data_IF_120275043204
#
_entry.id   IF_120275043204
#
_cell.length_a   1.000
_cell.length_b   1.000
_cell.length_c   1.000
_cell.angle_alpha   90.00
_cell.angle_beta   90.00
_cell.angle_gamma   90.00
#
_symmetry.space_group_name_H-M   'P 1'
#
loop_
_entity.id
_entity.type
_entity.pdbx_description
1 polymer ?
#
# COMPACT_ATOMS: atom_id res chain seq x y z
N UNK A 1 34.05 -15.74 -13.98
CA UNK A 1 33.96 -14.64 -13.20
C UNK A 1 32.93 -13.61 -13.70
N UNK A 2 32.01 -13.65 -12.91
CA UNK A 2 30.70 -13.48 -12.55
C UNK A 2 31.01 -11.76 -11.93
N UNK A 3 30.85 -10.81 -12.88
CA UNK A 3 30.33 -9.58 -12.46
C UNK A 3 29.79 -9.45 -11.33
N UNK A 4 29.20 -8.90 -10.48
CA UNK A 4 28.45 -8.46 -9.63
C UNK A 4 27.98 -6.90 -10.41
N UNK A 5 26.15 -7.32 -10.64
CA UNK A 5 25.41 -6.11 -11.00
C UNK A 5 25.61 -4.80 -9.85
N UNK A 6 25.61 -3.54 -10.49
CA UNK A 6 25.73 -2.78 -9.79
C UNK A 6 24.32 -2.42 -8.94
N UNK A 7 24.27 -2.52 -7.67
CA UNK A 7 23.32 -2.13 -6.99
C UNK A 7 22.90 -0.62 -6.96
N UNK A 8 21.32 -0.69 -7.43
CA UNK A 8 20.75 0.60 -7.79
C UNK A 8 20.78 1.90 -6.53
N UNK A 9 21.29 2.62 -7.63
CA UNK A 9 21.38 4.09 -7.26
C UNK A 9 20.65 4.58 -5.62
N UNK A 10 19.84 4.02 -5.80
CA UNK A 10 19.11 4.60 -4.18
C UNK A 10 19.89 4.97 -3.08
N UNK A 11 20.75 3.76 -2.86
CA UNK A 11 21.64 4.02 -1.40
C UNK A 11 22.27 5.22 -1.29
N UNK A 12 22.69 6.03 -2.68
CA UNK A 12 23.83 7.63 -2.97
C UNK A 12 22.98 8.65 -2.51
N UNK A 13 21.59 8.35 -2.01
CA UNK A 13 20.35 9.39 -2.29
C UNK A 13 21.10 10.50 -0.45
N UNK A 14 21.29 9.57 0.08
CA UNK A 14 21.91 10.27 1.54
C UNK A 14 22.74 10.90 1.90
N UNK A 15 23.87 10.34 1.18
CA UNK A 15 25.37 11.02 1.01
C UNK A 15 25.18 12.43 0.64
N UNK A 16 23.85 13.42 0.01
CA UNK A 16 24.03 14.43 -1.03
C UNK A 16 23.32 15.52 0.01
N UNK A 17 22.88 15.07 1.24
CA UNK A 17 22.49 16.05 2.02
C UNK A 17 23.34 16.58 2.86
N UNK A 18 23.31 18.33 2.23
CA UNK A 18 24.03 19.15 2.93
C UNK A 18 23.53 20.05 3.26
N UNK A 19 22.42 20.64 3.87
CA UNK A 19 21.41 21.28 4.67
C UNK A 19 21.69 21.27 6.40
N UNK A 20 21.82 22.37 6.99
CA UNK A 20 20.91 22.21 8.35
C UNK A 20 20.23 21.60 8.47
N UNK A 21 19.22 21.05 7.72
CA UNK A 21 18.23 20.03 7.84
C UNK A 21 18.52 18.49 7.19
N UNK A 22 19.97 18.42 7.47
CA UNK A 22 20.39 17.05 6.64
C UNK A 22 20.17 15.60 7.36
N UNK A 23 19.92 16.23 8.76
CA UNK A 23 18.87 14.65 9.49
C UNK A 23 18.22 14.35 9.23
N UNK A 24 16.52 15.25 9.27
CA UNK A 24 15.29 14.56 8.93
C UNK A 24 15.79 14.55 7.78
N UNK A 25 16.09 15.28 6.48
CA UNK A 25 16.25 14.66 4.85
C UNK A 25 16.79 13.34 4.90
N UNK A 26 17.74 13.10 5.61
CA UNK A 26 18.43 12.03 5.51
C UNK A 26 17.61 10.35 6.14
N UNK A 27 16.81 10.80 7.04
CA UNK A 27 15.75 10.05 8.16
C UNK A 27 14.84 9.84 6.92
N UNK A 28 14.17 11.02 6.04
CA UNK A 28 13.26 10.56 5.30
C UNK A 28 13.42 9.61 4.11
N UNK A 29 15.09 9.99 3.39
CA UNK A 29 15.47 8.89 2.50
C UNK A 29 15.83 7.66 2.77
N UNK A 30 16.09 7.42 4.04
CA UNK A 30 16.31 5.71 4.62
C UNK A 30 14.84 5.25 4.62
N UNK A 31 13.61 6.17 5.24
CA UNK A 31 12.62 5.43 5.18
C UNK A 31 11.90 5.51 4.04
N UNK A 32 11.82 6.43 3.10
CA UNK A 32 11.70 5.92 1.28
C UNK A 32 12.30 4.57 1.01
N UNK A 33 14.02 4.54 0.83
CA UNK A 33 14.41 3.32 0.56
C UNK A 33 13.92 2.13 1.11
N UNK A 34 14.09 2.02 2.48
CA UNK A 34 13.51 1.07 3.13
C UNK A 34 12.01 0.42 2.65
N UNK A 35 10.54 1.45 2.46
CA UNK A 35 9.64 1.56 1.97
C UNK A 35 9.43 0.60 0.36
N UNK A 36 10.95 1.32 -0.39
CA UNK A 36 10.79 0.88 -1.63
C UNK A 36 11.17 -0.41 -2.03
N UNK A 37 12.22 -1.10 -0.90
CA UNK A 37 12.71 -2.47 -1.03
C UNK A 37 11.55 -3.46 -0.71
N UNK A 38 11.21 -3.19 0.62
CA UNK A 38 9.86 -3.96 0.85
C UNK A 38 9.13 -4.31 -0.22
N UNK A 39 8.63 -2.63 -0.62
CA UNK A 39 7.39 -2.78 -1.78
C UNK A 39 7.98 -3.38 -2.83
N UNK A 40 9.00 -3.83 -3.74
CA UNK A 40 9.86 -4.18 -4.77
C UNK A 40 9.77 -5.74 -4.22
N UNK A 41 9.90 -6.29 -3.17
CA UNK A 41 9.95 -7.64 -2.83
C UNK A 41 8.32 -7.95 -2.68
N UNK A 42 7.62 -7.65 -1.89
CA UNK A 42 5.86 -7.84 -2.05
C UNK A 42 5.67 -7.75 -3.76
N UNK A 43 6.29 -6.97 -4.28
CA UNK A 43 5.82 -7.05 -5.97
C UNK A 43 5.78 -8.08 -6.77
N UNK A 44 7.36 -8.74 -6.41
CA UNK A 44 7.89 -10.06 -6.97
C UNK A 44 7.07 -11.15 -6.02
N UNK A 45 6.79 -11.37 -5.34
CA UNK A 45 6.28 -12.38 -4.87
C UNK A 45 5.17 -12.54 -4.87
N UNK A 46 4.43 -11.50 -5.20
CA UNK A 46 2.91 -11.24 -5.71
C UNK A 46 2.84 -12.09 -7.18
N UNK A 47 3.53 -11.17 -7.97
CA UNK A 47 3.67 -11.63 -9.58
C UNK A 47 3.92 -13.19 -9.59
N UNK A 48 5.18 -13.37 -8.68
CA UNK A 48 5.49 -15.00 -8.83
C UNK A 48 4.40 -16.62 -8.57
N UNK A 49 4.11 -15.78 -7.46
CA UNK A 49 3.29 -16.74 -6.52
C UNK A 49 1.72 -16.94 -6.88
N UNK A 50 1.07 -15.65 -7.21
CA UNK A 50 -0.07 -15.59 -7.55
C UNK A 50 -0.61 -14.82 -9.14
N UNK A 51 0.23 -14.29 -9.82
CA UNK A 51 -0.03 -13.96 -11.20
C UNK A 51 -0.58 -12.38 -11.10
N UNK A 52 -0.01 -12.00 -9.88
CA UNK A 52 -0.88 -10.37 -9.87
C UNK A 52 0.10 -9.52 -9.37
N UNK A 53 -0.93 -8.40 -9.55
CA UNK A 53 0.38 -7.02 -8.79
C UNK A 53 -0.06 -6.44 -7.45
N UNK A 54 0.87 -5.50 -7.13
CA UNK A 54 0.65 -4.89 -5.77
C UNK A 54 -0.85 -4.19 -5.91
N UNK A 55 -1.65 -3.05 -6.93
CA UNK A 55 -2.41 -2.48 -6.92
C UNK A 55 -3.59 -2.94 -6.66
N UNK A 56 -3.91 -4.38 -7.41
CA UNK A 56 -4.78 -5.59 -6.96
C UNK A 56 -5.19 -6.08 -5.99
N UNK A 57 -3.94 -6.27 -5.42
CA UNK A 57 -4.44 -6.91 -3.97
C UNK A 57 -4.14 -5.81 -3.10
N UNK A 58 -3.98 -4.10 -3.46
CA UNK A 58 -4.23 -3.18 -1.74
C UNK A 58 -6.06 -2.82 -2.36
N UNK A 59 -6.62 -3.18 -3.14
CA UNK A 59 -8.02 -3.26 -3.66
C UNK A 59 -8.47 -3.98 -3.08
N UNK A 60 -7.95 -5.56 -3.33
CA UNK A 60 -8.54 -6.89 -2.60
C UNK A 60 -8.34 -6.32 -0.94
N UNK A 61 -7.68 -6.23 -0.56
CA UNK A 61 -7.50 -5.72 0.85
C UNK A 61 -8.27 -4.46 1.42
N UNK A 62 -8.46 -3.54 0.58
CA UNK A 62 -9.85 -2.68 1.20
C UNK A 62 -11.33 -3.10 0.91
N UNK A 63 -11.80 -3.78 -0.16
CA UNK A 63 -12.72 -4.85 -0.10
C UNK A 63 -13.03 -5.87 1.23
N UNK A 64 -12.02 -6.49 1.49
CA UNK A 64 -12.29 -7.70 2.61
C UNK A 64 -12.27 -6.57 3.98
N UNK A 65 -11.85 -5.94 4.21
CA UNK A 65 -12.07 -4.84 5.46
C UNK A 65 -13.98 -4.41 5.30
N UNK A 66 -14.59 -4.39 4.21
CA UNK A 66 -15.40 -3.61 3.90
C UNK A 66 -16.96 -4.57 3.28
N UNK A 67 -17.14 -6.05 4.17
CA UNK A 67 -17.95 -6.86 3.50
C UNK A 67 -19.05 -6.49 2.65
N UNK A 68 -19.80 -5.39 2.78
CA UNK A 68 -20.81 -4.74 2.13
C UNK A 68 -20.49 -3.38 1.26
N UNK A 69 -19.33 -4.19 0.58
CA UNK A 69 -18.25 -3.33 -0.22
C UNK A 69 -18.39 -1.63 -0.10
N UNK A 70 -17.96 -1.10 -1.24
CA UNK A 70 -17.15 0.38 -1.20
C UNK A 70 -17.87 0.61 -2.14
N UNK A 71 -17.91 2.34 -2.63
CA UNK A 71 -17.97 3.13 -3.76
C UNK A 71 -16.54 3.62 -4.53
N UNK A 72 -16.71 3.13 -5.93
CA UNK A 72 -15.75 3.75 -6.59
C UNK A 72 -14.59 4.95 -5.88
N UNK A 73 -15.75 6.33 -5.73
CA UNK A 73 -14.86 7.57 -4.91
C UNK A 73 -13.96 6.80 -3.55
N UNK A 74 -14.78 6.21 -3.02
CA UNK A 74 -14.46 5.94 -1.55
C UNK A 74 -12.93 4.57 -1.64
N UNK A 75 -13.15 3.86 -2.49
CA UNK A 75 -11.85 3.26 -3.32
C UNK A 75 -10.45 3.77 -3.37
N UNK A 76 -11.33 4.82 -4.45
CA UNK A 76 -10.05 5.53 -5.49
C UNK A 76 -9.09 6.38 -4.26
N UNK A 77 -10.18 7.30 -2.99
CA UNK A 77 -9.75 7.87 -1.98
C UNK A 77 -8.62 6.88 -0.79
N UNK A 78 -9.19 5.91 -0.79
CA UNK A 78 -8.22 5.09 0.19
C UNK A 78 -7.01 4.67 -0.28
N UNK A 79 -6.98 4.13 -1.34
CA UNK A 79 -5.76 3.40 -2.34
C UNK A 79 -5.27 4.88 -2.89
N UNK A 80 -5.02 6.03 -2.88
CA UNK A 80 -4.64 7.21 -3.06
C UNK A 80 -4.18 7.14 -4.50
N UNK A 81 -5.65 6.70 -5.44
CA UNK A 81 -4.97 6.80 -6.80
C UNK A 81 -6.22 7.22 -7.53
N UNK A 82 -5.58 7.52 -8.94
CA UNK A 82 -6.91 8.37 -9.51
C UNK A 82 -8.21 7.74 -9.81
N UNK A 83 -9.25 8.23 -10.16
CA UNK A 83 -10.78 7.44 -10.37
C UNK A 83 -10.43 6.32 -11.94
N UNK A 84 -9.48 6.73 -12.66
CA UNK A 84 -9.32 5.54 -13.83
C UNK A 84 -8.71 4.53 -13.63
N UNK A 85 -7.81 4.48 -12.73
CA UNK A 85 -6.92 3.13 -12.23
C UNK A 85 -7.70 2.63 -11.38
N UNK A 86 -8.42 3.12 -10.72
CA UNK A 86 -9.33 2.06 -10.10
C UNK A 86 -10.46 1.71 -11.04
N UNK A 87 -10.81 2.29 -11.81
CA UNK A 87 -12.10 1.18 -12.77
C UNK A 87 -11.06 0.56 -13.45
N UNK A 88 -10.03 0.77 -13.93
CA UNK A 88 -9.31 -0.09 -14.73
C UNK A 88 -9.41 -1.94 -13.95
N UNK A 89 -8.78 -1.81 -12.69
CA UNK A 89 -8.22 -2.51 -11.36
C UNK A 89 -9.77 -3.72 -11.52
N UNK A 90 -10.46 -2.69 -11.23
CA UNK A 90 -11.73 -2.93 -10.61
C UNK A 90 -12.76 -3.98 -11.85
N UNK A 91 -12.52 -3.61 -13.00
CA UNK A 91 -12.58 -4.32 -14.33
C UNK A 91 -12.19 -5.89 -14.77
N UNK A 92 -10.77 -5.44 -14.15
CA UNK A 92 -10.33 -7.02 -14.53
C UNK A 92 -10.51 -7.86 -13.28
N UNK A 93 -11.01 -7.63 -12.09
CA UNK A 93 -10.91 -8.33 -11.09
C UNK A 93 -12.37 -8.79 -10.79
N UNK A 94 -13.24 -8.26 -11.62
CA UNK A 94 -14.57 -7.97 -12.35
C UNK A 94 -14.90 -9.44 -12.88
N UNK A 95 -14.13 -9.28 -14.25
CA UNK A 95 -13.95 -9.99 -15.38
C UNK A 95 -13.10 -11.67 -14.61
N UNK A 96 -12.23 -11.60 -13.77
CA UNK A 96 -12.15 -12.71 -13.35
C UNK A 96 -12.78 -13.07 -12.44
N UNK A 97 -14.28 -12.96 -11.88
CA UNK A 97 -14.89 -13.37 -10.95
C UNK A 97 -14.46 -13.14 -9.47
N UNK A 98 -13.69 -12.18 -8.91
CA UNK A 98 -12.63 -11.84 -7.92
C UNK A 98 -13.59 -11.04 -6.97
N UNK A 99 -14.45 -10.15 -7.79
CA UNK A 99 -14.70 -9.21 -7.23
C UNK A 99 -16.33 -8.53 -7.97
N UNK A 100 -17.21 -8.47 -7.44
CA UNK A 100 -18.98 -8.15 -8.30
C UNK A 100 -19.17 -6.49 -7.47
N UNK A 101 -19.96 -5.99 -8.86
CA UNK A 101 -20.58 -4.68 -8.51
C UNK A 101 -22.17 -5.48 -7.79
N UNK A 102 -22.41 -4.62 -6.66
CA UNK A 102 -23.54 -4.69 -6.00
C UNK A 102 -24.56 -2.99 -6.32
N UNK A 103 -25.74 -3.57 -6.67
CA UNK A 103 -26.18 -2.21 -6.34
C UNK A 103 -26.76 -1.75 -5.17
N UNK A 104 -26.99 -0.37 -5.27
CA UNK A 104 -27.42 0.43 -4.25
C UNK A 104 -28.77 0.93 -3.87
N UNK A 105 -29.30 0.18 -3.06
CA UNK A 105 -31.16 0.16 -2.89
C UNK A 105 -31.09 2.04 -3.17
N UNK A 106 -31.99 2.16 -4.11
CA UNK A 106 -32.63 3.92 -4.01
C UNK A 106 -31.95 4.68 -5.29
N UNK A 107 -30.59 4.12 -5.65
CA UNK A 107 -29.81 4.86 -6.54
C UNK A 107 -29.22 3.96 -7.98
N UNK A 108 -30.09 3.50 -8.76
CA UNK A 108 -30.33 2.70 -9.92
C UNK A 108 -29.12 2.86 -10.80
N UNK A 109 -28.00 4.04 -10.66
CA UNK A 109 -26.47 4.54 -10.78
C UNK A 109 -25.20 4.23 -9.90
N UNK A 110 -25.71 3.65 -9.04
CA UNK A 110 -24.70 3.63 -7.84
C UNK A 110 -24.38 2.21 -7.65
N UNK A 111 -23.15 1.80 -7.41
CA UNK A 111 -23.13 0.35 -7.35
C UNK A 111 -22.08 0.36 -6.36
N UNK A 112 -21.57 -0.35 -5.54
CA UNK A 112 -20.87 -0.87 -4.56
C UNK A 112 -20.02 -1.83 -5.23
N UNK A 113 -19.06 -2.10 -4.40
CA UNK A 113 -17.73 -3.36 -4.97
C UNK A 113 -17.29 -4.12 -3.97
N UNK A 114 -17.90 -5.10 -4.15
CA UNK A 114 -17.05 -6.09 -2.68
C UNK A 114 -16.29 -7.76 -3.65
N UNK A 115 -15.82 -8.12 -2.84
CA UNK A 115 -15.47 -9.38 -3.20
C UNK A 115 -16.27 -10.22 -3.20
N UNK A 116 -15.98 -11.34 -4.05
CA UNK A 116 -17.08 -12.66 -4.21
C UNK A 116 -16.63 -13.88 -3.11
N UNK A 117 -17.15 -15.08 -2.83
CA UNK A 117 -16.37 -16.00 -2.09
C UNK A 117 -15.49 -16.48 -2.66
N UNK A 118 -15.21 -16.32 -4.65
CA UNK A 118 -13.96 -16.48 -4.62
C UNK A 118 -12.84 -15.89 -4.70
N UNK A 119 -13.29 -14.62 -4.23
CA UNK A 119 -12.20 -13.87 -4.37
C UNK A 119 -11.74 -13.42 -3.24
N UNK A 120 -12.97 -13.76 -1.70
CA UNK A 120 -12.38 -13.50 -0.49
C UNK A 120 -11.39 -14.69 -0.56
N UNK A 121 -11.34 -16.01 -0.54
CA UNK A 121 -10.60 -17.23 -0.38
C UNK A 121 -9.35 -17.14 -1.23
N UNK A 122 -9.38 -16.13 -2.41
CA UNK A 122 -8.03 -16.11 -3.42
C UNK A 122 -7.05 -14.79 -2.37
N UNK A 123 -8.00 -14.11 -1.81
CA UNK A 123 -6.94 -12.90 -1.43
C UNK A 123 -6.51 -13.39 0.36
N UNK A 124 -7.72 -14.37 1.01
CA UNK A 124 -6.96 -14.49 2.28
C UNK A 124 -5.41 -15.67 1.99
N UNK A 125 -5.60 -15.92 0.79
CA UNK A 125 -3.92 -17.05 0.64
C UNK A 125 -3.20 -16.20 0.40
N UNK A 126 -3.42 -14.52 -0.38
CA UNK A 126 -2.25 -13.81 -0.89
C UNK A 126 -1.71 -13.11 0.76
N UNK A 127 -2.91 -13.19 1.39
CA UNK A 127 -2.63 -12.15 2.57
C UNK A 127 -1.96 -12.79 3.55
N UNK A 128 -1.78 -14.13 3.80
CA UNK A 128 -1.16 -14.92 4.59
C UNK A 128 0.47 -15.13 3.78
N UNK A 129 0.86 -15.19 2.40
CA UNK A 129 2.06 -15.08 2.06
C UNK A 129 2.58 -13.68 1.86
N UNK A 130 1.76 -12.88 1.79
CA UNK A 130 2.01 -11.26 2.21
C UNK A 130 2.70 -11.29 3.94
N UNK A 131 2.20 -11.75 4.25
CA UNK A 131 2.23 -11.10 5.65
C UNK A 131 3.51 -11.95 6.30
N UNK A 132 3.97 -13.63 5.40
CA UNK A 132 4.93 -13.46 5.57
C UNK A 132 6.23 -13.23 4.78
N UNK A 133 6.47 -12.64 4.18
CA UNK A 133 6.97 -11.60 3.19
C UNK A 133 7.76 -10.14 4.26
N UNK A 134 6.60 -9.95 4.79
CA UNK A 134 6.44 -8.86 5.59
C UNK A 134 7.43 -9.91 7.41
N UNK A 135 7.26 -10.16 7.59
CA UNK A 135 8.29 -10.91 8.55
C UNK A 135 9.37 -11.07 8.23
N UNK A 136 9.84 -11.67 7.39
CA UNK A 136 11.15 -11.70 6.92
C UNK A 136 11.61 -10.99 6.41
N UNK A 137 10.98 -9.78 6.46
CA UNK A 137 11.90 -8.11 5.92
C UNK A 137 12.01 -7.46 7.54
N UNK A 138 11.73 -8.19 8.54
CA UNK A 138 11.90 -7.29 9.41
C UNK A 138 13.13 -8.59 10.52
N UNK A 139 12.98 -9.29 10.33
CA UNK A 139 13.64 -10.60 10.58
C UNK A 139 15.13 -10.53 11.25
N UNK A 140 15.87 -9.44 10.37
CA UNK A 140 17.11 -9.00 11.00
C UNK A 140 17.23 -8.38 12.38
N UNK A 141 16.02 -7.86 12.41
CA UNK A 141 15.37 -6.92 13.50
C UNK A 141 15.65 -7.56 14.92
N UNK A 142 15.97 -6.89 15.90
CA UNK A 142 15.74 -7.49 17.22
C UNK A 142 14.33 -6.87 17.73
N UNK A 143 13.58 -7.73 18.32
CA UNK A 143 12.29 -7.63 18.75
C UNK A 143 11.65 -5.91 19.41
N UNK A 144 12.63 -5.90 20.51
CA UNK A 144 12.79 -4.53 20.92
C UNK A 144 12.89 -3.36 20.10
N UNK A 145 13.67 -3.70 18.80
CA UNK A 145 13.86 -2.34 18.04
C UNK A 145 12.47 -2.08 16.66
N UNK A 146 12.22 -3.31 16.76
CA UNK A 146 10.75 -3.09 15.69
C UNK A 146 9.87 -2.85 16.93
N UNK A 147 9.87 -2.86 17.71
CA UNK A 147 8.62 -2.17 18.79
C UNK A 147 8.71 -0.77 18.89
N UNK A 148 10.61 -0.37 18.91
CA UNK A 148 10.71 1.07 19.14
C UNK A 148 10.16 1.83 17.59
N UNK A 149 11.03 1.31 16.58
CA UNK A 149 10.74 1.78 15.25
C UNK A 149 8.67 1.75 15.31
N UNK A 150 7.82 1.28 15.21
CA UNK A 150 6.91 1.04 15.03
C UNK A 150 6.29 2.19 16.15
N UNK A 151 6.55 2.43 17.36
CA UNK A 151 5.95 3.48 17.94
C UNK A 151 6.33 5.07 17.58
N UNK A 152 8.01 4.84 17.11
CA UNK A 152 8.60 6.32 16.24
C UNK A 152 7.84 6.83 14.77
N UNK A 153 7.41 5.76 13.99
CA UNK A 153 6.29 5.71 13.40
C UNK A 153 5.01 6.10 13.01
N UNK A 154 4.68 5.45 14.58
CA UNK A 154 3.27 5.88 15.07
C UNK A 154 2.69 7.43 15.15
N UNK A 155 4.17 7.82 16.22
CA UNK A 155 4.31 9.33 16.30
C UNK A 155 3.86 9.80 14.88
N UNK A 156 4.83 9.57 14.27
CA UNK A 156 5.52 10.47 12.67
C UNK A 156 3.87 10.56 11.95
N UNK A 157 3.29 9.12 11.88
CA UNK A 157 1.95 9.14 11.27
C UNK A 157 1.00 10.14 12.30
N UNK A 158 0.94 9.93 13.64
CA UNK A 158 -0.47 11.31 13.98
C UNK A 158 0.05 12.69 13.60
N UNK A 159 1.59 12.89 13.88
CA UNK A 159 1.63 14.34 13.47
C UNK A 159 1.70 14.86 12.32
N UNK A 160 2.15 13.91 10.93
CA UNK A 160 1.58 13.84 9.63
C UNK A 160 -0.06 14.83 9.08
N UNK A 161 -1.04 13.62 10.24
CA UNK A 161 -2.24 13.63 10.32
C UNK A 161 -3.17 14.96 10.23
N UNK A 162 -2.70 15.51 11.17
CA UNK A 162 -2.58 17.08 12.49
C UNK A 162 -2.23 17.67 11.20
N UNK A 163 -0.74 17.92 10.66
CA UNK A 163 -0.86 18.77 9.53
C UNK A 163 -1.46 18.71 8.25
N UNK A 164 -1.67 17.29 8.00
CA UNK A 164 -2.28 17.90 6.79
C UNK A 164 -4.21 18.39 7.23
N UNK A 165 -4.60 17.84 8.27
CA UNK A 165 -5.76 18.74 8.58
C UNK A 165 -5.89 19.90 8.71
N UNK A 166 -4.93 20.69 9.21
CA UNK A 166 -4.73 22.03 9.28
C UNK A 166 -4.20 22.64 8.13
N UNK A 167 -3.52 22.13 7.14
CA UNK A 167 -3.55 22.77 6.16
C UNK A 167 -5.03 22.80 4.85
N UNK A 168 -5.39 21.38 4.90
CA UNK A 168 -6.65 21.81 4.66
C UNK A 168 -8.08 22.49 4.78
N UNK A 169 -7.53 22.79 6.34
CA UNK A 169 -8.59 23.93 6.48
C UNK A 169 -8.19 25.17 6.17
N UNK A 170 -6.94 26.11 6.29
CA UNK A 170 -6.32 26.76 5.57
C UNK A 170 -6.70 27.06 4.42
N UNK A 171 -6.84 26.49 3.37
CA UNK A 171 -7.82 26.19 2.13
C UNK A 171 -8.95 26.35 2.13
N UNK A 172 -9.80 26.68 2.72
CA UNK A 172 -11.21 26.55 2.72
C UNK A 172 -11.67 28.12 3.41
N UNK A 173 -10.39 28.59 3.98
CA UNK A 173 -10.67 30.13 4.29
C UNK A 173 -10.64 31.09 3.50
#
# INVERSE_FOLDING_TARGET
MNTPRPEPAVLDLEARAHSEHARELRLWLRLLACSQLIEKRVRAGLREHFDTTLPRFDLMAQLERHPEGLKMKELSHRLMVTGGNVTGITDQLVAEGLVERVAVDGDRRAFRVRLTPAGQTSFAAMAEQHEQWIVEAFADLPARDVDQLHRLLGRLKQSQIEINRRLQADELE
#
